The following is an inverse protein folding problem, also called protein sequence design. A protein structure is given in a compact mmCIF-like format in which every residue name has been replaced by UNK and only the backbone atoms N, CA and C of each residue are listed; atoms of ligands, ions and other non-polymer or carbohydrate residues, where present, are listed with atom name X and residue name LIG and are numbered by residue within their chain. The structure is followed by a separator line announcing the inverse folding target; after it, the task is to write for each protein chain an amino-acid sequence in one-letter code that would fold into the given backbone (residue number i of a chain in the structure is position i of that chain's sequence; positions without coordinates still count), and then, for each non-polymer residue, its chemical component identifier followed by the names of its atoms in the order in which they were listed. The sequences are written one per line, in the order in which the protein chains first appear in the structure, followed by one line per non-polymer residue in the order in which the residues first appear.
data_IF_034758322676
#
_entry.id   IF_034758322676
#
_cell.length_a   1.000
_cell.length_b   1.000
_cell.length_c   1.000
_cell.angle_alpha   90.00
_cell.angle_beta   90.00
_cell.angle_gamma   90.00
#
_symmetry.space_group_name_H-M   'P 1'
#
loop_
_entity.id
_entity.type
_entity.pdbx_description
1 polymer ?
#
# COMPACT_ATOMS: atom_id res chain seq x y z
N UNK A 1 -60.44 -32.35 -11.12
CA UNK A 1 -59.39 -33.04 -10.14
C UNK A 1 -60.30 -34.36 -9.06
N UNK A 2 -60.53 -35.11 -8.99
CA UNK A 2 -61.26 -35.53 -7.79
C UNK A 2 -60.98 -35.14 -6.00
N UNK A 3 -61.84 -34.32 -5.26
CA UNK A 3 -61.06 -34.09 -3.67
C UNK A 3 -59.94 -35.07 -3.05
N UNK A 4 -60.50 -36.36 -3.17
CA UNK A 4 -59.56 -37.38 -2.71
C UNK A 4 -58.30 -37.36 -3.70
N UNK A 5 -58.33 -37.44 -4.95
CA UNK A 5 -56.63 -37.59 -5.56
C UNK A 5 -56.09 -35.89 -4.58
N UNK A 6 -56.43 -34.77 -4.85
CA UNK A 6 -55.98 -33.73 -3.97
C UNK A 6 -55.26 -33.92 -2.70
N UNK A 7 -55.76 -34.77 -2.07
CA UNK A 7 -55.81 -35.14 -0.48
C UNK A 7 -54.85 -35.77 -0.73
N UNK A 8 -54.65 -36.96 -1.04
CA UNK A 8 -53.38 -38.02 -1.57
C UNK A 8 -52.35 -37.47 -1.77
N UNK A 9 -52.37 -36.45 -3.02
CA UNK A 9 -50.68 -35.77 -3.54
C UNK A 9 -50.48 -34.59 -2.72
N UNK A 10 -51.35 -33.91 -1.76
CA UNK A 10 -50.77 -32.97 -0.01
C UNK A 10 -50.09 -33.97 0.52
N UNK A 11 -50.83 -35.29 1.05
CA UNK A 11 -50.45 -35.96 1.76
C UNK A 11 -48.82 -36.51 1.15
N UNK A 12 -48.90 -36.47 0.37
CA UNK A 12 -47.30 -37.57 0.23
C UNK A 12 -46.68 -36.38 -0.50
N UNK A 13 -46.99 -35.49 -0.75
CA UNK A 13 -46.09 -34.26 -0.63
C UNK A 13 -45.07 -33.52 0.63
N UNK A 14 -45.94 -33.61 1.79
CA UNK A 14 -45.94 -33.49 3.08
C UNK A 14 -45.25 -34.82 3.76
N UNK A 15 -45.05 -35.85 3.11
CA UNK A 15 -44.72 -37.10 3.43
C UNK A 15 -43.01 -37.29 2.87
N UNK A 16 -42.92 -36.78 1.83
CA UNK A 16 -41.71 -36.34 0.83
C UNK A 16 -40.87 -35.10 1.96
N UNK A 17 -41.51 -34.12 2.38
CA UNK A 17 -40.79 -32.95 2.78
C UNK A 17 -40.14 -33.71 4.13
N UNK A 18 -41.09 -34.61 4.75
CA UNK A 18 -40.17 -35.08 6.40
C UNK A 18 -39.31 -36.13 5.88
N UNK A 19 -39.67 -36.56 5.07
CA UNK A 19 -37.90 -37.65 4.80
C UNK A 19 -36.65 -36.92 4.06
N UNK A 20 -37.32 -35.81 3.80
CA UNK A 20 -35.46 -34.99 3.52
C UNK A 20 -34.66 -34.13 5.05
N UNK A 21 -34.68 -34.26 5.89
CA UNK A 21 -34.51 -34.31 6.81
C UNK A 21 -33.25 -34.32 7.88
N UNK A 22 -32.96 -36.16 7.56
CA UNK A 22 -31.73 -36.67 8.11
C UNK A 22 -30.31 -36.76 6.75
N UNK A 23 -29.52 -35.45 7.16
CA UNK A 23 -28.45 -35.51 6.49
C UNK A 23 -27.27 -34.25 6.83
N UNK A 24 -27.40 -33.58 8.25
CA UNK A 24 -26.65 -32.79 8.41
C UNK A 24 -25.98 -32.65 9.67
N UNK A 25 -25.80 -34.12 10.60
CA UNK A 25 -24.44 -34.65 11.65
C UNK A 25 -23.32 -35.34 10.73
N UNK A 26 -22.77 -34.43 9.55
CA UNK A 26 -21.36 -35.21 9.37
C UNK A 26 -20.39 -34.50 10.22
N UNK A 27 -19.39 -35.40 10.86
CA UNK A 27 -18.57 -35.29 12.01
C UNK A 27 -17.74 -34.37 11.38
N UNK A 28 -17.38 -33.45 11.66
CA UNK A 28 -16.44 -32.65 11.18
C UNK A 28 -15.09 -33.02 12.77
N UNK A 29 -14.21 -34.04 11.83
CA UNK A 29 -13.08 -34.17 12.50
C UNK A 29 -12.36 -32.62 12.75
N UNK A 30 -11.78 -32.89 13.52
CA UNK A 30 -11.28 -31.61 14.31
C UNK A 30 -10.07 -31.49 13.00
N UNK A 31 -9.83 -30.12 11.72
CA UNK A 31 -9.11 -29.81 10.93
C UNK A 31 -8.65 -28.74 12.05
N UNK A 32 -7.20 -28.89 12.01
CA UNK A 32 -5.96 -28.08 12.86
C UNK A 32 -6.02 -26.80 12.55
N UNK A 33 -6.15 -25.56 13.23
CA UNK A 33 -6.36 -24.34 12.69
C UNK A 33 -5.08 -23.43 12.05
N UNK A 34 -4.16 -24.30 11.68
CA UNK A 34 -3.23 -24.17 10.68
C UNK A 34 -3.65 -24.11 9.71
N UNK A 35 -4.38 -25.04 8.71
CA UNK A 35 -4.57 -24.78 7.07
C UNK A 35 -5.16 -23.94 6.57
N UNK A 36 -6.43 -22.64 6.99
CA UNK A 36 -6.41 -21.94 6.44
C UNK A 36 -6.26 -20.40 6.45
N UNK A 37 -4.90 -20.76 6.70
CA UNK A 37 -4.10 -19.06 6.87
C UNK A 37 -3.32 -19.39 5.62
N UNK A 38 -2.92 -19.97 4.66
CA UNK A 38 -2.44 -20.24 4.09
C UNK A 38 -2.90 -19.61 2.41
N UNK A 39 -3.93 -19.57 2.20
CA UNK A 39 -5.00 -19.19 0.88
C UNK A 39 -4.93 -17.92 0.56
N UNK A 40 -4.88 -16.91 1.41
CA UNK A 40 -5.06 -15.86 1.03
C UNK A 40 -4.15 -14.87 0.84
N UNK A 41 -3.19 -15.60 0.87
CA UNK A 41 -1.39 -14.35 0.70
C UNK A 41 -1.26 -14.29 -0.89
N UNK A 42 -2.38 -15.84 -1.67
CA UNK A 42 -1.90 -15.44 -2.97
C UNK A 42 -2.30 -14.50 -4.24
N UNK A 43 -2.99 -14.22 -3.70
CA UNK A 43 -3.81 -12.85 -4.35
C UNK A 43 -3.34 -11.31 -4.32
N UNK A 44 -2.94 -11.22 -3.08
CA UNK A 44 -2.09 -9.59 -2.96
C UNK A 44 -0.97 -9.40 -3.74
N UNK A 45 -0.48 -10.21 -4.46
CA UNK A 45 1.04 -9.26 -4.88
C UNK A 45 0.89 -9.00 -6.04
N UNK A 46 -0.47 -9.17 -7.00
CA UNK A 46 -0.26 -7.77 -8.62
C UNK A 46 -1.15 -6.48 -8.11
N UNK A 47 -1.05 -6.31 -7.08
CA UNK A 47 -1.40 -4.81 -6.82
C UNK A 47 -0.29 -3.94 -6.13
N UNK A 48 0.81 -4.03 -6.99
CA UNK A 48 1.87 -3.34 -6.78
C UNK A 48 2.53 -2.85 -7.96
N UNK A 49 2.54 -3.64 -9.38
CA UNK A 49 3.18 -2.45 -10.29
C UNK A 49 2.49 -1.76 -11.22
N UNK A 50 1.18 -0.91 -10.44
CA UNK A 50 0.71 -0.19 -11.12
C UNK A 50 1.25 1.81 -10.69
N UNK A 51 2.08 1.87 -10.34
CA UNK A 51 2.78 3.05 -10.13
C UNK A 51 3.86 3.67 -11.10
N UNK A 52 4.28 2.77 -11.78
CA UNK A 52 5.59 3.28 -12.51
C UNK A 52 5.01 3.51 -14.27
N UNK A 53 3.71 3.74 -14.57
CA UNK A 53 3.26 4.03 -16.59
C UNK A 53 2.61 5.52 -16.37
N UNK A 54 2.80 6.34 -14.82
CA UNK A 54 2.63 7.87 -14.53
C UNK A 54 4.11 8.54 -15.14
N UNK A 55 4.72 8.08 -14.43
CA UNK A 55 6.23 8.90 -14.44
C UNK A 55 6.57 9.16 -15.76
N UNK A 56 6.16 7.85 -17.29
CA UNK A 56 6.68 7.61 -18.54
C UNK A 56 5.71 8.43 -19.61
N UNK A 57 4.97 8.91 -19.17
CA UNK A 57 3.87 10.12 -20.25
C UNK A 57 4.74 11.80 -19.98
N UNK A 58 5.35 11.85 -19.06
CA UNK A 58 5.69 13.30 -19.03
C UNK A 58 7.25 13.72 -19.36
N UNK A 59 7.95 12.76 -19.64
CA UNK A 59 9.02 13.40 -20.51
C UNK A 59 8.88 13.61 -22.17
N UNK A 60 7.64 13.15 -22.98
CA UNK A 60 7.76 13.36 -24.11
C UNK A 60 7.49 15.02 -24.82
N UNK A 61 6.90 15.42 -23.45
CA UNK A 61 6.28 17.27 -23.49
C UNK A 61 7.56 18.35 -23.85
N UNK A 62 8.50 17.73 -22.75
CA UNK A 62 9.54 18.79 -22.90
C UNK A 62 10.62 18.83 -23.90
N UNK A 63 10.86 18.20 -25.32
CA UNK A 63 11.58 17.48 -26.18
C UNK A 63 11.28 18.59 -27.38
N UNK A 64 10.36 19.07 -27.31
CA UNK A 64 9.26 19.86 -28.94
C UNK A 64 9.71 21.28 -28.81
N UNK A 65 10.04 22.41 -27.78
CA UNK A 65 9.89 23.53 -27.63
C UNK A 65 11.81 24.07 -27.98
N UNK A 66 13.03 23.46 -27.73
CA UNK A 66 13.85 23.43 -28.14
C UNK A 66 15.03 23.49 -29.35
N UNK A 67 13.88 23.26 -30.20
CA UNK A 67 14.33 23.39 -31.78
C UNK A 67 14.24 24.74 -32.69
N UNK A 68 13.11 26.11 -32.20
CA UNK A 68 12.59 26.70 -33.07
C UNK A 68 13.10 27.96 -32.80
N UNK A 69 14.26 28.05 -32.00
CA UNK A 69 14.27 29.93 -31.78
C UNK A 69 15.90 30.16 -31.88
N UNK A 70 16.45 29.50 -32.37
CA UNK A 70 18.17 29.88 -32.86
C UNK A 70 18.08 30.25 -34.58
N UNK A 71 17.17 29.89 -35.02
CA UNK A 71 16.95 30.23 -36.54
C UNK A 71 16.31 31.45 -36.68
N UNK A 72 16.90 32.75 -37.02
CA UNK A 72 16.82 33.98 -37.17
C UNK A 72 17.22 35.16 -36.27
N UNK A 73 18.30 36.01 -36.86
CA UNK A 73 18.75 37.17 -36.98
C UNK A 73 20.28 37.28 -37.13
N UNK A 74 20.40 37.22 -38.83
CA UNK A 74 20.70 38.70 -39.72
C UNK A 74 21.73 39.49 -39.25
N UNK A 75 22.99 38.69 -40.05
CA UNK A 75 23.34 39.92 -40.96
C UNK A 75 23.98 41.34 -40.38
N UNK A 76 24.97 41.14 -40.74
CA UNK A 76 26.40 42.42 -40.90
C UNK A 76 27.23 42.29 -41.67
N UNK A 77 27.61 43.13 -42.76
CA UNK A 77 28.58 43.07 -44.19
C UNK A 77 29.89 43.61 -43.88
N UNK A 78 30.68 42.88 -44.98
CA UNK A 78 32.50 42.78 -44.63
C UNK A 78 33.12 44.04 -44.52
N UNK A 79 34.31 43.98 -44.32
CA UNK A 79 35.64 44.82 -44.39
C UNK A 79 36.89 44.72 -44.34
N UNK A 80 37.72 44.58 -45.42
CA UNK A 80 39.00 43.54 -45.46
C UNK A 80 40.41 43.52 -44.59
N UNK A 81 41.52 42.73 -45.40
CA UNK A 81 42.66 43.12 -44.93
C UNK A 81 43.32 42.63 -43.66
N UNK A 82 44.32 41.90 -43.77
CA UNK A 82 45.84 41.80 -44.17
C UNK A 82 46.13 40.13 -44.27
N UNK A 83 46.54 39.51 -45.03
CA UNK A 83 47.33 38.21 -45.33
C UNK A 83 48.33 38.31 -44.58
N UNK A 84 48.46 37.44 -43.42
CA UNK A 84 50.11 36.49 -43.22
C UNK A 84 50.47 35.27 -43.49
N UNK A 85 51.17 35.02 -44.20
CA UNK A 85 51.24 33.20 -44.93
C UNK A 85 52.38 32.78 -43.48
N UNK A 86 51.93 31.50 -42.44
CA UNK A 86 53.14 30.77 -42.65
C UNK A 86 52.65 29.28 -42.51
N UNK A 87 53.44 28.87 -43.24
CA UNK A 87 53.36 27.25 -43.23
C UNK A 87 54.26 26.88 -42.16
N UNK A 88 53.68 25.74 -41.31
CA UNK A 88 54.48 24.60 -41.23
C UNK A 88 53.59 23.46 -41.34
N UNK A 89 54.07 22.22 -42.19
CA UNK A 89 53.34 21.51 -42.30
C UNK A 89 54.14 20.32 -41.02
N UNK A 90 53.74 20.09 -40.42
CA UNK A 90 54.08 18.81 -39.03
C UNK A 90 53.16 17.78 -39.53
N UNK A 91 53.70 16.34 -40.12
CA UNK A 91 53.24 14.98 -40.60
C UNK A 91 53.32 14.74 -38.90
N UNK A 92 52.17 14.64 -38.46
CA UNK A 92 52.37 13.99 -37.26
C UNK A 92 52.62 12.37 -37.34
N UNK A 93 53.08 11.58 -37.36
CA UNK A 93 53.39 9.86 -37.92
C UNK A 93 52.34 9.61 -36.13
N UNK A 94 51.68 8.88 -36.02
CA UNK A 94 51.13 8.42 -35.17
C UNK A 94 52.03 7.10 -34.63
N UNK A 95 52.50 7.57 -33.41
CA UNK A 95 53.35 6.88 -32.29
C UNK A 95 52.55 5.41 -31.63
N UNK A 96 52.41 4.47 -32.17
CA UNK A 96 51.85 3.61 -31.36
C UNK A 96 52.00 3.51 -29.62
N UNK A 97 50.67 4.04 -29.18
CA UNK A 97 51.25 3.56 -27.83
C UNK A 97 50.70 2.94 -27.05
N UNK A 98 51.75 1.41 -26.77
CA UNK A 98 51.49 0.76 -26.06
C UNK A 98 51.53 0.73 -24.65
N UNK A 99 49.89 0.67 -24.34
CA UNK A 99 48.85 0.50 -22.77
C UNK A 99 49.33 -0.67 -22.65
N UNK A 100 49.60 -0.24 -21.30
CA UNK A 100 50.08 -1.91 -20.96
C UNK A 100 48.19 -2.82 -20.42
N UNK A 101 48.04 -3.48 -20.92
CA UNK A 101 46.31 -4.18 -20.52
C UNK A 101 46.57 -4.51 -19.16
N UNK A 102 45.69 -4.08 -18.52
CA UNK A 102 45.69 -4.42 -16.97
C UNK A 102 46.11 -6.31 -16.70
N UNK A 103 46.38 -6.31 -16.35
CA UNK A 103 46.50 -8.53 -15.83
C UNK A 103 45.20 -8.15 -14.66
N UNK A 104 44.52 -7.45 -14.07
CA UNK A 104 43.69 -7.82 -13.48
C UNK A 104 42.99 -6.58 -13.39
N UNK A 105 41.58 -7.75 -13.99
CA UNK A 105 40.43 -6.35 -14.33
C UNK A 105 39.87 -5.66 -12.81
N UNK A 106 39.60 -4.07 -13.75
CA UNK A 106 39.37 -3.24 -12.55
C UNK A 106 37.84 -2.09 -13.28
N UNK A 107 37.09 -2.39 -12.53
CA UNK A 107 35.83 -1.17 -12.35
C UNK A 107 35.83 -0.23 -12.16
N UNK A 108 35.28 1.04 -12.91
CA UNK A 108 35.14 2.02 -11.86
C UNK A 108 33.58 2.52 -12.77
N UNK A 109 32.86 3.56 -11.86
CA UNK A 109 31.52 3.89 -12.11
C UNK A 109 31.07 5.49 -12.93
N UNK A 110 30.42 5.36 -13.82
CA UNK A 110 30.28 6.63 -14.08
C UNK A 110 29.20 7.76 -13.47
N UNK A 111 28.68 6.82 -12.08
CA UNK A 111 27.70 7.75 -10.83
C UNK A 111 27.97 6.94 -10.01
N UNK A 112 28.11 7.73 -8.26
CA UNK A 112 28.19 6.61 -7.26
C UNK A 112 27.59 5.39 -7.15
N UNK A 113 28.12 4.66 -7.01
CA UNK A 113 26.94 2.94 -7.36
C UNK A 113 27.21 2.31 -5.62
N UNK A 114 26.31 1.85 -5.05
CA UNK A 114 26.40 1.05 -3.56
C UNK A 114 26.68 -0.06 -4.06
N UNK A 115 27.69 -0.65 -3.25
CA UNK A 115 28.08 -2.08 -3.08
C UNK A 115 27.78 -2.49 -2.04
N UNK A 116 26.90 -3.63 -2.09
CA UNK A 116 25.97 -4.25 -1.21
C UNK A 116 26.38 -5.81 -1.23
N UNK A 117 26.14 -6.36 0.10
CA UNK A 117 26.20 -7.80 0.73
C UNK A 117 25.50 -8.87 -0.61
N UNK A 118 24.47 -8.45 -1.45
CA UNK A 118 24.09 -9.67 -2.70
C UNK A 118 23.74 -8.20 -3.59
N UNK A 119 23.08 -8.98 -4.84
CA UNK A 119 22.71 -8.00 -6.33
C UNK A 119 21.24 -7.56 -5.84
N UNK A 120 21.26 -6.11 -5.86
CA UNK A 120 19.67 -5.19 -6.20
C UNK A 120 19.63 -4.91 -4.37
N UNK A 121 18.62 -3.60 -4.48
CA UNK A 121 18.14 -3.22 -3.23
C UNK A 121 18.04 -3.90 -1.99
N UNK A 122 17.19 -4.93 -2.21
CA UNK A 122 16.86 -5.96 -0.73
C UNK A 122 17.91 -6.66 -0.03
N UNK A 123 19.14 -6.12 -0.72
CA UNK A 123 20.53 -6.14 0.10
C UNK A 123 21.09 -5.40 1.01
N UNK A 124 21.35 -5.59 2.13
CA UNK A 124 21.88 -4.25 2.93
C UNK A 124 23.27 -3.59 1.95
N UNK A 125 23.70 -2.37 2.08
CA UNK A 125 24.75 -1.74 1.60
C UNK A 125 25.43 -1.49 2.55
N UNK A 126 27.15 -1.85 2.27
CA UNK A 126 28.15 -1.89 3.17
C UNK A 126 29.08 -1.34 3.14
N UNK A 127 29.12 -0.49 1.48
CA UNK A 127 29.70 0.75 1.07
C UNK A 127 29.04 1.50 -0.11
N UNK A 128 29.81 2.19 -0.50
CA UNK A 128 29.64 2.78 -2.35
C UNK A 128 30.87 2.93 -2.41
N UNK A 129 30.92 2.40 -4.36
CA UNK A 129 32.28 2.81 -5.33
C UNK A 129 31.89 4.22 -5.98
N UNK A 130 32.78 5.11 -5.37
CA UNK A 130 33.10 6.53 -5.58
C UNK A 130 33.05 6.67 -7.11
N UNK A 131 32.44 7.86 -7.77
CA UNK A 131 33.53 8.21 -9.16
C UNK A 131 35.08 8.49 -9.28
N UNK A 132 36.03 8.17 -10.07
CA UNK A 132 36.96 8.29 -10.34
C UNK A 132 38.00 7.67 -9.43
N UNK A 133 37.19 6.57 -8.50
CA UNK A 133 38.12 5.20 -7.81
C UNK A 133 38.20 4.42 -8.77
N UNK A 134 38.64 3.29 -8.72
CA UNK A 134 38.35 1.82 -9.00
C UNK A 134 38.64 0.88 -8.11
N UNK A 135 38.23 -0.22 -8.50
CA UNK A 135 38.26 -1.20 -7.34
C UNK A 135 38.57 -2.71 -7.98
N UNK A 136 39.03 -3.62 -7.85
CA UNK A 136 39.53 -5.04 -8.32
C UNK A 136 38.16 -5.38 -8.60
N UNK A 137 37.68 -6.25 -9.56
CA UNK A 137 37.21 -7.70 -9.79
C UNK A 137 37.16 -8.96 -9.60
N UNK A 138 36.47 -9.35 -9.33
CA UNK A 138 36.85 -10.59 -8.89
C UNK A 138 35.98 -12.11 -8.97
N UNK A 139 34.73 -11.37 -9.71
CA UNK A 139 33.97 -12.38 -9.82
C UNK A 139 32.37 -11.59 -10.68
N UNK A 140 31.68 -12.14 -11.34
CA UNK A 140 30.20 -11.78 -11.66
C UNK A 140 29.34 -12.83 -11.33
N UNK A 141 27.88 -12.25 -11.70
CA UNK A 141 26.68 -13.16 -11.76
C UNK A 141 26.71 -14.13 -13.49
N UNK A 142 25.53 -14.70 -13.37
CA UNK A 142 25.97 -15.48 -14.56
C UNK A 142 24.97 -14.56 -15.36
N UNK A 143 23.74 -13.63 -15.10
CA UNK A 143 23.03 -13.22 -16.20
C UNK A 143 24.47 -11.38 -16.97
N UNK A 144 25.56 -11.38 -16.12
CA UNK A 144 26.50 -10.42 -16.39
C UNK A 144 25.52 -8.82 -15.84
N UNK A 145 24.87 -8.93 -15.26
CA UNK A 145 24.12 -7.31 -14.50
C UNK A 145 24.67 -6.69 -13.34
N UNK A 146 26.04 -7.51 -12.68
CA UNK A 146 26.31 -7.18 -11.53
C UNK A 146 27.60 -7.89 -11.74
N UNK A 147 28.58 -7.06 -11.02
CA UNK A 147 30.66 -7.39 -10.69
C UNK A 147 30.32 -7.53 -9.02
N UNK A 148 31.14 -9.05 -9.14
CA UNK A 148 31.77 -8.83 -7.67
C UNK A 148 33.36 -7.95 -7.28
N UNK A 149 33.06 -7.17 -6.34
CA UNK A 149 34.37 -6.28 -6.41
C UNK A 149 34.84 -6.68 -4.88
N UNK A 150 36.41 -6.05 -4.94
CA UNK A 150 36.93 -6.18 -3.20
C UNK A 150 36.13 -4.65 -3.05
N UNK A 151 35.79 -4.65 -1.63
CA UNK A 151 35.15 -3.27 -0.86
C UNK A 151 35.73 -2.50 -0.89
N UNK A 152 35.66 -1.07 -1.36
CA UNK A 152 35.97 0.31 -1.36
C UNK A 152 36.37 -0.09 0.30
N UNK A 153 34.98 -0.28 0.58
CA UNK A 153 35.04 0.32 2.10
C UNK A 153 35.76 -0.19 3.35
N UNK A 154 36.50 -1.31 2.94
CA UNK A 154 36.98 -2.19 4.00
C UNK A 154 37.65 -3.44 3.12
N UNK A 155 37.14 -4.45 4.53
CA UNK A 155 37.74 -5.90 4.02
C UNK A 155 36.89 -6.49 3.23
N UNK A 156 37.00 -7.50 2.41
CA UNK A 156 35.98 -8.59 2.07
C UNK A 156 35.41 -7.82 0.48
N UNK A 157 34.29 -8.73 0.08
CA UNK A 157 34.06 -8.30 -1.62
C UNK A 157 32.13 -7.74 -1.24
N UNK A 158 32.09 -7.42 -2.16
CA UNK A 158 30.65 -6.49 -2.31
C UNK A 158 30.05 -6.92 -3.46
N UNK A 159 28.46 -6.70 -3.83
CA UNK A 159 28.21 -6.53 -5.42
C UNK A 159 27.79 -5.57 -5.29
N UNK A 160 28.32 -4.46 -7.09
CA UNK A 160 28.43 -3.86 -7.75
C UNK A 160 27.34 -3.96 -8.87
N UNK A 161 26.35 -3.20 -9.15
CA UNK A 161 25.66 -2.86 -10.37
C UNK A 161 26.58 -2.51 -11.51
N UNK A 162 26.20 -3.24 -12.93
CA UNK A 162 26.70 -3.26 -13.85
C UNK A 162 26.32 -1.86 -14.45
N UNK A 163 25.51 -1.23 -14.41
CA UNK A 163 24.41 -0.20 -14.99
C UNK A 163 25.62 0.76 -15.19
N UNK A 164 26.21 1.16 -14.00
CA UNK A 164 26.88 2.64 -13.78
C UNK A 164 28.24 1.86 -14.60
N UNK A 165 28.48 0.89 -14.24
CA UNK A 165 30.08 0.10 -14.06
C UNK A 165 30.83 -0.53 -15.57
N UNK A 166 32.06 0.78 -15.73
CA UNK A 166 32.88 -0.16 -16.53
C UNK A 166 33.85 -0.73 -16.33
N UNK A 167 34.39 -1.89 -16.92
CA UNK A 167 35.20 -2.54 -16.69
C UNK A 167 36.48 -2.82 -17.80
N UNK A 168 37.84 -2.47 -17.29
CA UNK A 168 39.03 -2.81 -18.09
C UNK A 168 39.84 -3.68 -17.45
N UNK A 169 40.01 -4.80 -18.61
CA UNK A 169 41.02 -6.07 -18.24
C UNK A 169 40.43 -7.34 -18.77
N UNK A 170 40.85 -8.46 -18.54
CA UNK A 170 40.62 -9.74 -18.77
C UNK A 170 39.27 -10.32 -17.72
N UNK A 171 38.04 -10.39 -18.07
CA UNK A 171 37.02 -10.88 -17.68
C UNK A 171 36.32 -12.08 -17.86
N UNK A 172 36.80 -12.66 -18.84
CA UNK A 172 36.63 -14.20 -19.29
C UNK A 172 36.87 -15.82 -18.77
N UNK A 173 37.59 -14.88 -17.60
CA UNK A 173 37.98 -16.11 -16.69
C UNK A 173 37.42 -15.99 -15.16
N UNK A 174 36.42 -14.74 -14.90
CA UNK A 174 36.13 -14.37 -13.93
C UNK A 174 35.37 -15.56 -13.49
N UNK A 175 35.12 -16.17 -11.93
CA UNK A 175 34.08 -16.65 -11.75
C UNK A 175 32.59 -16.59 -11.83
N UNK A 176 32.06 -17.21 -11.80
CA UNK A 176 30.41 -17.08 -11.24
C UNK A 176 30.49 -17.17 -10.40
N UNK A 177 29.26 -16.10 -9.74
CA UNK A 177 28.85 -16.51 -7.86
C UNK A 177 27.38 -16.20 -8.20
N UNK A 178 26.72 -17.12 -7.33
CA UNK A 178 25.26 -16.96 -7.20
C UNK A 178 24.79 -15.92 -6.30
N UNK A 179 24.03 -15.41 -6.18
CA UNK A 179 23.38 -14.22 -5.45
C UNK A 179 23.33 -15.19 -3.92
N UNK A 180 23.84 -14.40 -3.06
CA UNK A 180 23.26 -14.96 -0.99
C UNK A 180 21.95 -15.22 -1.38
N UNK A 181 21.21 -16.04 -0.44
CA UNK A 181 19.57 -15.61 -0.14
C UNK A 181 18.93 -14.15 0.06
N UNK A 182 17.70 -13.75 -0.19
CA UNK A 182 17.85 -12.55 0.37
C UNK A 182 17.03 -12.53 1.53
N UNK A 183 18.10 -11.50 1.97
CA UNK A 183 17.17 -11.31 3.80
C UNK A 183 15.46 -12.09 4.10
N UNK A 184 15.15 -12.70 4.85
CA UNK A 184 14.35 -12.95 5.45
C UNK A 184 13.59 -11.78 5.80
N UNK A 185 12.25 -11.25 5.39
CA UNK A 185 11.37 -10.36 5.78
C UNK A 185 11.44 -10.66 7.50
N UNK A 186 11.62 -9.08 8.49
CA UNK A 186 11.30 -9.33 9.37
C UNK A 186 10.24 -9.32 10.15
N UNK A 187 9.24 -10.03 10.47
CA UNK A 187 7.91 -10.14 11.11
C UNK A 187 7.23 -9.12 11.71
N UNK A 188 6.91 -8.44 11.14
CA UNK A 188 6.29 -6.58 12.34
C UNK A 188 5.15 -7.42 12.98
N UNK A 189 5.30 -6.69 14.15
CA UNK A 189 4.39 -7.02 15.30
C UNK A 189 3.44 -6.19 15.18
N UNK A 190 2.13 -6.76 14.60
CA UNK A 190 0.76 -5.91 14.52
C UNK A 190 0.14 -5.80 15.53
N UNK A 191 0.16 -4.73 16.16
CA UNK A 191 -0.50 -4.21 17.73
C UNK A 191 -1.78 -4.71 17.33
N UNK A 192 -2.17 -5.78 18.27
CA UNK A 192 -4.15 -6.04 18.08
C UNK A 192 -4.46 -4.94 19.13
N UNK A 193 -5.93 -4.70 18.28
CA UNK A 193 -6.70 -3.58 18.94
C UNK A 193 -6.48 -3.85 19.61
N UNK A 194 -7.45 -3.00 21.00
CA UNK A 194 -7.82 -3.61 22.11
C UNK A 194 -9.28 -2.90 22.25
N UNK A 195 -10.48 -2.97 22.68
CA UNK A 195 -11.49 -2.20 23.69
C UNK A 195 -11.29 -1.97 24.55
N UNK A 196 -11.57 -0.16 24.96
CA UNK A 196 -11.63 0.59 25.36
C UNK A 196 -13.15 0.28 26.01
N UNK A 197 -14.23 0.46 25.56
CA UNK A 197 -15.77 0.49 25.71
C UNK A 197 -16.56 -0.29 24.92
N UNK A 198 -17.18 -1.39 25.44
CA UNK A 198 -18.48 -1.43 24.52
C UNK A 198 -19.81 -2.11 24.69
N UNK A 199 -20.67 -1.97 24.61
CA UNK A 199 -22.42 -2.03 25.36
C UNK A 199 -23.06 -2.06 24.65
N UNK A 200 -24.40 -2.12 25.19
CA UNK A 200 -25.83 -1.82 24.36
C UNK A 200 -26.16 -0.23 25.13
N UNK A 201 -26.28 0.89 24.29
CA UNK A 201 -27.34 1.55 24.67
C UNK A 201 -28.85 2.09 23.98
N UNK A 202 -29.50 2.64 24.95
CA UNK A 202 -31.00 3.04 24.43
C UNK A 202 -31.31 4.26 24.75
N UNK A 203 -30.97 5.36 23.38
CA UNK A 203 -30.95 6.31 23.37
C UNK A 203 -32.57 7.02 22.88
N UNK A 204 -32.90 7.44 23.89
CA UNK A 204 -34.40 8.39 23.37
C UNK A 204 -34.26 9.51 22.73
N UNK A 205 -35.07 9.50 21.87
CA UNK A 205 -35.05 11.00 21.61
C UNK A 205 -34.68 12.15 21.82
N UNK A 206 -33.90 13.35 21.19
CA UNK A 206 -33.40 14.44 22.16
C UNK A 206 -32.26 14.08 22.94
N UNK A 207 -31.88 12.60 23.31
CA UNK A 207 -31.11 12.69 24.33
C UNK A 207 -29.70 12.18 23.35
N UNK A 208 -28.45 12.30 24.38
CA UNK A 208 -27.32 12.49 24.08
C UNK A 208 -26.70 10.16 24.70
N UNK A 209 -25.53 10.25 23.87
CA UNK A 209 -24.87 9.73 24.56
C UNK A 209 -23.03 9.84 24.53
N UNK A 210 -22.64 9.31 25.40
CA UNK A 210 -21.03 9.21 25.69
C UNK A 210 -20.26 7.63 24.82
N UNK A 211 -20.11 7.30 24.02
CA UNK A 211 -19.44 6.45 23.19
C UNK A 211 -18.14 6.46 24.00
N UNK A 212 -16.97 7.13 24.60
CA UNK A 212 -16.30 6.84 25.29
C UNK A 212 -16.56 6.28 27.19
N UNK A 213 -17.21 6.19 27.31
CA UNK A 213 -18.34 5.57 29.10
C UNK A 213 -19.35 4.71 28.36
N UNK A 214 -19.88 4.38 27.43
CA UNK A 214 -21.51 4.03 27.12
C UNK A 214 -21.96 4.68 28.13
N UNK A 215 -22.51 6.04 28.25
CA UNK A 215 -23.50 6.74 29.25
C UNK A 215 -24.38 7.35 28.80
N UNK A 216 -25.54 7.90 28.89
CA UNK A 216 -26.95 8.41 28.28
C UNK A 216 -26.87 9.46 29.25
N UNK A 217 -26.66 10.73 28.53
CA UNK A 217 -27.28 12.37 29.41
C UNK A 217 -25.71 12.63 30.37
N UNK A 218 -25.32 11.60 30.95
CA UNK A 218 -23.76 12.12 31.70
C UNK A 218 -22.75 11.98 31.20
N UNK A 219 -21.80 13.13 32.09
CA UNK A 219 -20.49 13.92 31.27
C UNK A 219 -20.65 15.04 29.88
N UNK A 220 -19.16 15.40 30.37
CA UNK A 220 -19.01 16.06 29.39
C UNK A 220 -18.43 15.95 28.15
N UNK A 221 -18.50 14.61 27.79
CA UNK A 221 -17.64 13.71 26.47
C UNK A 221 -18.98 13.13 26.29
N UNK A 222 -20.07 13.90 25.47
CA UNK A 222 -21.33 13.12 24.39
C UNK A 222 -20.60 13.18 23.02
N UNK A 223 -20.68 12.16 22.58
CA UNK A 223 -20.66 12.04 20.88
C UNK A 223 -21.18 11.86 19.99
N UNK A 224 -22.59 11.50 20.52
CA UNK A 224 -23.81 10.97 19.64
C UNK A 224 -25.17 11.98 20.45
N UNK A 225 -25.73 12.28 19.76
CA UNK A 225 -27.09 12.94 20.03
C UNK A 225 -28.40 12.39 19.51
N UNK A 226 -29.03 11.56 19.80
CA UNK A 226 -30.33 10.90 18.81
C UNK A 226 -31.20 12.57 18.56
N UNK A 227 -31.38 13.05 17.61
CA UNK A 227 -31.71 14.19 17.66
C UNK A 227 -33.22 14.24 16.60
N UNK A 228 -33.83 14.84 17.05
CA UNK A 228 -35.34 14.98 16.58
C UNK A 228 -35.50 16.19 16.32
N UNK A 229 -35.57 16.58 15.07
CA UNK A 229 -36.04 17.94 14.47
C UNK A 229 -37.54 17.99 14.12
N UNK A 230 -37.96 17.11 14.03
CA UNK A 230 -40.26 16.32 14.09
C UNK A 230 -40.15 15.38 14.14
N UNK A 231 -41.87 15.09 14.16
CA UNK A 231 -42.18 13.75 14.02
C UNK A 231 -41.43 12.77 12.85
N UNK A 232 -40.88 13.16 11.58
CA UNK A 232 -40.09 12.27 10.79
C UNK A 232 -38.80 12.65 10.66
N UNK A 233 -38.24 13.97 10.96
CA UNK A 233 -37.38 14.07 10.38
C UNK A 233 -35.90 13.74 11.80
N UNK A 234 -35.00 12.66 11.75
CA UNK A 234 -34.16 12.11 12.75
C UNK A 234 -32.90 11.98 12.45
N UNK A 235 -31.98 12.17 13.00
CA UNK A 235 -30.41 12.17 13.01
C UNK A 235 -30.20 11.77 14.11
N UNK A 236 -28.88 11.26 13.41
CA UNK A 236 -27.67 10.75 14.33
C UNK A 236 -26.80 11.71 14.09
N UNK A 237 -26.96 12.69 15.27
CA UNK A 237 -26.02 14.12 15.03
C UNK A 237 -24.51 13.86 15.94
N UNK A 238 -23.25 13.65 15.53
CA UNK A 238 -22.21 14.05 15.97
C UNK A 238 -21.83 14.94 16.66
N UNK A 239 -21.37 15.30 18.04
CA UNK A 239 -21.53 16.53 18.84
C UNK A 239 -20.11 16.52 19.10
N UNK A 240 -19.42 18.07 20.30
CA UNK A 240 -18.73 18.08 20.81
C UNK A 240 -17.61 17.44 19.99
N UNK A 241 -17.43 17.67 18.85
CA UNK A 241 -15.88 17.35 18.04
C UNK A 241 -15.81 15.73 17.98
N UNK A 242 -16.84 14.72 17.76
CA UNK A 242 -16.79 13.70 17.60
C UNK A 242 -17.47 13.91 16.04
N UNK A 243 -17.34 12.77 15.22
CA UNK A 243 -17.33 12.59 13.67
C UNK A 243 -17.85 11.25 13.10
N UNK A 244 -18.79 10.86 12.17
CA UNK A 244 -19.49 10.05 12.21
C UNK A 244 -19.16 9.51 10.19
N UNK A 245 -19.27 7.98 9.67
CA UNK A 245 -19.88 7.67 8.17
C UNK A 245 -20.60 6.60 8.91
N UNK A 246 -21.45 6.24 7.84
CA UNK A 246 -22.16 5.63 7.30
C UNK A 246 -21.24 4.46 6.52
N UNK A 247 -20.69 3.00 7.64
CA UNK A 247 -20.13 2.09 6.83
C UNK A 247 -20.66 1.18 5.95
N UNK A 248 -22.52 0.74 6.73
CA UNK A 248 -22.89 -0.45 5.58
C UNK A 248 -23.54 -1.54 6.72
N UNK A 249 -23.34 -2.60 6.01
CA UNK A 249 -24.18 -3.98 7.19
C UNK A 249 -22.94 -5.17 7.67
N UNK A 250 -21.65 -5.13 6.92
CA UNK A 250 -20.56 -5.39 7.33
C UNK A 250 -20.53 -5.07 8.74
N UNK A 251 -19.46 -6.05 9.76
CA UNK A 251 -18.89 -5.58 11.21
C UNK A 251 -17.53 -4.85 10.69
N UNK A 252 -17.21 -3.53 10.72
CA UNK A 252 -16.25 -3.04 10.47
C UNK A 252 -15.03 -2.91 11.66
N UNK A 253 -13.98 -3.01 11.41
CA UNK A 253 -12.72 -3.40 12.27
C UNK A 253 -12.17 -1.82 12.57
N UNK A 254 -11.29 -2.14 13.87
CA UNK A 254 -10.82 -0.52 14.36
C UNK A 254 -10.38 -0.01 13.08
N UNK A 255 -9.18 -0.61 12.12
CA UNK A 255 -8.53 0.33 11.26
C UNK A 255 -9.92 0.43 9.83
N UNK A 256 -10.91 -0.42 9.54
CA UNK A 256 -11.59 0.23 8.60
C UNK A 256 -12.05 1.87 9.31
N UNK A 257 -12.48 1.61 10.66
CA UNK A 257 -12.63 3.02 11.11
C UNK A 257 -12.33 4.38 10.99
N UNK A 258 -10.99 4.00 11.33
CA UNK A 258 -9.85 5.06 11.01
C UNK A 258 -9.52 5.36 9.63
N UNK A 259 -9.72 4.55 8.59
CA UNK A 259 -9.83 4.93 6.98
C UNK A 259 -10.84 5.40 6.50
N UNK A 260 -12.26 5.48 7.40
CA UNK A 260 -13.62 5.86 7.09
C UNK A 260 -13.20 7.45 6.98
N UNK A 261 -14.42 8.03 5.79
CA UNK A 261 -14.42 9.57 5.85
C UNK A 261 -15.31 9.89 7.29
N UNK A 262 -15.06 10.27 7.93
CA UNK A 262 -15.47 10.41 9.02
C UNK A 262 -16.21 11.84 8.95
N UNK A 263 -17.54 12.70 8.72
CA UNK A 263 -18.04 14.06 9.24
C UNK A 263 -18.34 14.37 10.49
N UNK A 264 -18.53 15.76 10.40
CA UNK A 264 -19.67 16.03 11.30
C UNK A 264 -20.89 16.73 11.48
N UNK A 265 -21.06 16.24 10.17
CA UNK A 265 -22.63 16.33 9.53
C UNK A 265 -23.47 15.28 10.30
N UNK A 266 -24.93 16.12 10.79
CA UNK A 266 -26.08 14.83 10.66
C UNK A 266 -26.38 13.24 9.49
N UNK A 267 -26.37 12.40 10.26
CA UNK A 267 -26.47 11.32 9.44
C UNK A 267 -28.29 11.36 9.35
N UNK A 268 -28.71 11.58 8.51
CA UNK A 268 -30.49 10.88 8.52
C UNK A 268 -30.88 9.88 8.68
N UNK A 269 -31.69 9.56 9.51
CA UNK A 269 -31.76 8.19 10.39
C UNK A 269 -32.51 7.40 8.99
N UNK A 270 -32.73 7.67 7.73
CA UNK A 270 -33.36 7.07 6.61
C UNK A 270 -32.08 6.30 5.79
N UNK A 271 -30.76 6.81 6.06
CA UNK A 271 -29.78 6.90 5.51
C UNK A 271 -28.78 5.63 6.46
N UNK A 272 -29.36 5.81 8.13
CA UNK A 272 -28.67 4.61 8.69
C UNK A 272 -29.81 3.45 9.20
N UNK A 273 -30.84 2.70 8.67
CA UNK A 273 -31.57 2.15 9.05
C UNK A 273 -31.20 0.74 9.68
N UNK A 274 -31.72 -0.06 10.65
CA UNK A 274 -31.53 -0.81 11.47
C UNK A 274 -30.75 -1.75 10.57
N UNK A 275 -29.81 -2.60 11.30
CA UNK A 275 -28.41 -3.40 10.51
C UNK A 275 -27.04 -2.50 10.36
N UNK A 276 -27.22 -1.54 10.11
CA UNK A 276 -26.78 -0.79 9.75
C UNK A 276 -25.60 -0.20 10.97
N UNK A 277 -24.41 -0.66 10.47
CA UNK A 277 -23.02 0.05 11.37
C UNK A 277 -22.56 1.85 10.54
N UNK A 278 -22.28 2.08 11.74
CA UNK A 278 -21.57 3.68 11.52
C UNK A 278 -20.84 3.60 12.12
N UNK A 279 -19.22 4.17 11.84
CA UNK A 279 -18.16 4.49 12.25
C UNK A 279 -18.30 5.84 12.95
N UNK A 280 -17.39 5.84 14.07
CA UNK A 280 -17.10 7.17 14.53
C UNK A 280 -15.64 7.25 14.91
N UNK A 281 -15.56 8.03 15.29
CA UNK A 281 -14.45 8.81 16.36
C UNK A 281 -15.12 9.55 17.32
N UNK A 282 -14.89 9.45 18.76
CA UNK A 282 -14.86 9.98 19.77
C UNK A 282 -14.42 11.36 19.98
N UNK A 283 -15.03 12.31 20.83
CA UNK A 283 -14.46 14.17 21.37
C UNK A 283 -13.18 13.52 21.86
N UNK A 284 -12.97 12.36 22.23
CA UNK A 284 -11.52 12.32 23.38
C UNK A 284 -10.40 11.90 21.84
N UNK A 285 -11.15 11.44 20.67
CA UNK A 285 -10.31 10.66 19.47
C UNK A 285 -10.16 9.31 19.55
N UNK A 286 -10.90 8.44 20.46
CA UNK A 286 -11.27 7.22 20.07
C UNK A 286 -11.54 6.97 18.95
N UNK A 287 -11.48 5.86 17.69
CA UNK A 287 -12.15 5.05 17.13
C UNK A 287 -13.11 4.09 17.38
N UNK A 288 -13.88 4.22 16.92
CA UNK A 288 -15.27 3.19 17.55
C UNK A 288 -16.43 3.00 15.86
N UNK A 289 -17.27 1.86 16.36
CA UNK A 289 -18.61 1.95 16.13
C UNK A 289 -20.02 1.43 16.42
N UNK A 290 -20.57 1.80 16.17
CA UNK A 290 -21.99 1.25 16.75
C UNK A 290 -22.88 1.01 15.42
N UNK A 291 -23.87 -0.09 15.58
CA UNK A 291 -24.76 -0.59 15.28
C UNK A 291 -26.09 -0.42 15.40
N UNK A 292 -26.82 0.02 14.44
CA UNK A 292 -28.50 0.27 15.05
C UNK A 292 -29.24 -0.82 14.97
N UNK A 293 -29.36 -1.47 16.06
CA UNK A 293 -29.66 -2.59 16.22
C UNK A 293 -31.34 -2.69 15.99
N UNK A 294 -32.13 -1.76 16.45
CA UNK A 294 -33.82 -1.45 16.50
C UNK A 294 -34.11 -0.06 16.76
N UNK A 295 -35.61 0.35 15.99
CA UNK A 295 -36.13 1.68 16.56
C UNK A 295 -37.08 1.47 17.29
N UNK A 296 -37.92 1.76 18.40
CA UNK A 296 -39.22 1.57 19.31
C UNK A 296 -39.63 2.84 19.49
N UNK A 297 -41.18 2.68 19.83
CA UNK A 297 -41.67 3.45 20.20
C UNK A 297 -42.17 4.49 18.19
N UNK A 298 -43.58 5.58 18.62
CA UNK A 298 -44.03 5.71 17.67
C UNK A 298 -43.70 7.64 18.01
N UNK A 299 -43.47 7.68 19.06
CA UNK A 299 -43.23 9.37 19.48
C UNK A 299 -43.63 9.73 21.01
N UNK A 300 -42.26 9.42 21.66
CA UNK A 300 -41.26 9.53 21.20
C UNK A 300 -40.31 8.44 21.09
N UNK A 301 -39.46 8.35 19.95
CA UNK A 301 -38.69 6.92 19.53
C UNK A 301 -37.35 6.79 20.56
N UNK A 302 -37.18 5.21 20.89
CA UNK A 302 -36.23 4.80 20.94
C UNK A 302 -34.85 4.03 20.27
N UNK A 303 -33.76 4.58 20.02
CA UNK A 303 -32.74 3.93 19.13
C UNK A 303 -31.74 2.83 20.27
N UNK A 304 -31.47 1.80 19.71
CA UNK A 304 -30.71 0.81 20.30
C UNK A 304 -29.90 1.05 19.55
N UNK A 305 -28.49 0.90 20.18
CA UNK A 305 -27.26 0.93 19.15
C UNK A 305 -26.27 -0.50 20.25
N UNK A 306 -26.00 -0.98 19.45
CA UNK A 306 -24.53 -1.72 20.19
C UNK A 306 -23.39 -1.12 19.57
N UNK A 307 -22.36 -0.52 20.32
CA UNK A 307 -21.16 0.22 20.11
C UNK A 307 -20.02 -0.46 20.79
N UNK A 308 -18.71 -0.42 19.96
CA UNK A 308 -17.52 -0.60 20.49
C UNK A 308 -16.60 0.56 20.30
N UNK A 309 -16.12 0.93 21.23
CA UNK A 309 -14.89 2.00 21.15
C UNK A 309 -13.46 1.00 21.73
N UNK A 310 -12.88 1.39 20.43
CA UNK A 310 -11.45 0.96 20.40
C UNK A 310 -10.44 1.94 21.46
N UNK A 311 -9.19 1.25 21.66
CA UNK A 311 -7.98 2.33 22.33
C UNK A 311 -7.35 2.85 21.34
N UNK A 312 -7.05 4.41 21.31
CA UNK A 312 -6.29 4.86 20.05
C UNK A 312 -4.81 4.06 19.81
N UNK A 313 -4.97 4.04 18.80
CA UNK A 313 -3.32 3.32 17.90
C UNK A 313 -2.20 3.81 18.27
#
# INVERSE_FOLDING_TARGET
MNRRIQIVLIVMLLLMLLMSGCGLFSKKDKLSIQDQASTSVAETLEMMYGIETIVAMTLVAEKNERATQDAIKTMEAPSPTATDTAIPTDTVVPTLVYTSTPSVPMVSVSVPTNCRIGPGAVYDQVSVLLTGMQAEVVARNAEGTYWVIRNPGGAGTCWLWGYYATVEGPTGSLPVWDPPPTPTPAATSTTVPTTYSTGPLEIEQTYTADLDEGLLNGGSGKDLWFKADSATAKYLSPINGASFAVWGTSTPGMYDCLGASLSTNDIPLASAPVGTYVCYKTNEGRPGAFRVNELTGTSPQIIKIGYTTWNKP
#
